data_IF_322397953799
#
_entry.id   IF_322397953799
#
_cell.length_a   1.000
_cell.length_b   1.000
_cell.length_c   1.000
_cell.angle_alpha   90.00
_cell.angle_beta   90.00
_cell.angle_gamma   90.00
#
_symmetry.space_group_name_H-M   'P 1'
#
loop_
_entity.id
_entity.type
_entity.pdbx_description
1 polymer ?
#
# COMPACT_ATOMS: atom_id res chain seq x y z
N UNK A 1 -40.23 -21.24 9.50
CA UNK A 1 -39.58 -21.28 8.14
C UNK A 1 -39.06 -20.45 7.43
N UNK A 2 -38.46 -20.18 7.85
CA UNK A 2 -37.43 -18.34 7.78
C UNK A 2 -37.32 -17.58 6.71
N UNK A 3 -37.90 -16.64 6.24
CA UNK A 3 -38.14 -15.86 5.59
C UNK A 3 -36.55 -15.22 5.23
N UNK A 4 -36.09 -16.32 4.59
CA UNK A 4 -34.82 -15.33 3.64
C UNK A 4 -34.39 -14.23 3.22
N UNK A 5 -34.36 -13.30 4.21
CA UNK A 5 -34.32 -11.86 3.99
C UNK A 5 -32.84 -11.68 3.02
N UNK A 6 -33.79 -11.12 2.00
CA UNK A 6 -32.32 -11.13 0.75
C UNK A 6 -31.38 -9.49 1.02
N UNK A 7 -30.59 -9.95 1.24
CA UNK A 7 -29.03 -9.04 1.73
C UNK A 7 -29.33 -8.04 0.80
N UNK A 8 -29.29 -6.79 1.30
CA UNK A 8 -29.11 -5.46 0.90
C UNK A 8 -28.00 -5.63 -0.27
N UNK A 9 -28.09 -5.31 -1.81
CA UNK A 9 -27.19 -4.74 -2.81
C UNK A 9 -26.04 -4.07 -2.10
N UNK A 10 -26.02 -2.95 -1.52
CA UNK A 10 -25.38 -2.33 -1.13
C UNK A 10 -24.07 -3.12 -0.11
N UNK A 11 -24.48 -4.30 0.52
CA UNK A 11 -23.83 -5.19 1.01
C UNK A 11 -22.49 -5.72 0.78
N UNK A 12 -22.89 -6.47 -0.59
CA UNK A 12 -21.86 -7.37 -1.31
C UNK A 12 -20.82 -5.89 -2.45
N UNK A 13 -20.94 -4.72 -2.33
CA UNK A 13 -20.08 -4.11 -2.89
C UNK A 13 -18.93 -3.63 -1.52
N UNK A 14 -19.62 -3.36 -0.39
CA UNK A 14 -18.39 -2.85 0.44
C UNK A 14 -18.03 -4.08 0.93
N UNK A 15 -18.21 -5.24 0.65
CA UNK A 15 -17.18 -6.67 1.34
C UNK A 15 -16.21 -6.52 0.15
N UNK A 16 -16.23 -6.12 -1.23
CA UNK A 16 -15.19 -6.48 -2.18
C UNK A 16 -14.42 -5.55 -2.35
N UNK A 17 -14.73 -4.35 -1.57
CA UNK A 17 -13.68 -3.37 -1.39
C UNK A 17 -13.24 -3.80 -0.31
N UNK A 18 -13.86 -4.46 1.01
CA UNK A 18 -12.56 -4.76 2.02
C UNK A 18 -11.94 -5.31 1.93
N UNK A 19 -12.22 -6.40 1.05
CA UNK A 19 -11.26 -7.61 0.40
C UNK A 19 -10.13 -6.76 -0.31
N UNK A 20 -10.44 -6.24 -1.13
CA UNK A 20 -9.37 -5.36 -2.23
C UNK A 20 -8.45 -4.82 -0.97
N UNK A 21 -8.72 -3.75 -0.30
CA UNK A 21 -8.31 -3.52 0.44
C UNK A 21 -7.14 -4.25 1.81
N UNK A 22 -8.04 -5.18 2.36
CA UNK A 22 -6.98 -6.20 2.82
C UNK A 22 -6.12 -7.07 1.96
N UNK A 23 -6.32 -7.29 0.77
CA UNK A 23 -5.79 -7.61 -0.16
C UNK A 23 -4.32 -6.73 -0.41
N UNK A 24 -4.82 -5.74 -0.71
CA UNK A 24 -3.47 -4.10 -0.97
C UNK A 24 -2.65 -4.51 -0.11
N UNK A 25 -2.90 -4.16 1.63
CA UNK A 25 -2.47 -4.36 2.67
C UNK A 25 -1.25 -5.89 2.76
N UNK A 26 -1.51 -6.97 2.58
CA UNK A 26 -1.18 -7.93 2.43
C UNK A 26 0.20 -8.45 0.94
N UNK A 27 -0.15 -7.48 0.05
CA UNK A 27 0.48 -7.75 -1.55
C UNK A 27 1.48 -6.55 -1.52
N UNK A 28 0.98 -5.26 -0.61
CA UNK A 28 2.14 -4.28 -0.85
C UNK A 28 3.14 -4.25 -0.35
N UNK A 29 3.24 -4.75 0.56
CA UNK A 29 4.88 -5.16 1.36
C UNK A 29 5.50 -6.00 0.84
N UNK A 30 4.96 -6.95 0.55
CA UNK A 30 5.58 -8.20 -0.23
C UNK A 30 6.17 -7.60 -1.00
N UNK A 31 5.48 -6.71 -2.10
CA UNK A 31 5.87 -6.24 -3.68
C UNK A 31 7.00 -5.05 -3.49
N UNK A 32 6.80 -4.32 -2.09
CA UNK A 32 7.79 -3.14 -1.46
C UNK A 32 9.08 -4.15 -1.38
N UNK A 33 9.35 -5.31 -0.86
CA UNK A 33 10.29 -5.93 -0.08
C UNK A 33 11.10 -7.13 -1.44
N UNK A 34 10.33 -7.30 -2.58
CA UNK A 34 10.95 -7.77 -3.70
C UNK A 34 11.07 -9.07 -3.63
N UNK A 35 10.48 -9.61 -3.39
CA UNK A 35 10.58 -10.89 -3.42
C UNK A 35 10.19 -11.86 -4.23
N UNK A 36 9.81 -11.20 -5.67
CA UNK A 36 9.40 -12.09 -6.53
C UNK A 36 10.21 -11.10 -7.97
N UNK A 37 11.69 -11.12 -7.49
CA UNK A 37 12.26 -10.64 -8.60
C UNK A 37 12.52 -9.60 -9.00
N UNK A 38 12.53 -8.65 -8.25
CA UNK A 38 12.43 -7.01 -8.06
C UNK A 38 11.42 -5.94 -7.36
N UNK A 39 11.49 -5.30 -7.34
CA UNK A 39 9.56 -4.04 -7.24
C UNK A 39 9.31 -4.40 -8.13
N UNK A 40 8.08 -5.16 -8.50
CA UNK A 40 7.32 -5.32 -9.32
C UNK A 40 6.52 -4.13 -9.64
N UNK A 41 6.23 -3.67 -8.59
CA UNK A 41 5.07 -2.30 -8.68
C UNK A 41 5.97 -1.33 -8.02
N UNK A 42 6.53 0.15 -8.70
CA UNK A 42 6.37 0.89 -7.44
C UNK A 42 5.67 1.53 -6.41
N UNK A 43 6.06 2.48 -5.48
CA UNK A 43 5.19 2.82 -4.34
C UNK A 43 4.06 3.86 -4.95
N UNK A 44 4.45 4.44 -6.11
CA UNK A 44 3.48 5.46 -6.69
C UNK A 44 1.95 4.78 -7.56
N UNK A 45 2.49 3.42 -8.03
CA UNK A 45 1.56 2.36 -8.34
C UNK A 45 0.52 2.53 -7.63
N UNK A 46 1.14 1.79 -6.14
CA UNK A 46 0.02 1.78 -5.38
C UNK A 46 -0.34 3.14 -4.45
N UNK A 47 -0.16 4.14 -4.37
CA UNK A 47 -0.52 5.60 -4.19
C UNK A 47 -1.83 5.26 -4.93
N UNK A 48 -1.72 5.78 -6.51
CA UNK A 48 -2.94 5.86 -7.63
C UNK A 48 -3.72 4.76 -7.52
N UNK A 49 -3.72 3.47 -7.37
CA UNK A 49 -4.57 2.45 -7.24
C UNK A 49 -5.46 2.76 -5.66
N UNK A 50 -4.64 3.14 -4.93
CA UNK A 50 -5.79 3.52 -3.85
C UNK A 50 -6.21 5.13 -3.69
N UNK A 51 -5.57 5.79 -4.47
CA UNK A 51 -6.67 7.24 -5.16
C UNK A 51 -7.38 6.65 -5.72
N UNK A 52 -8.02 5.92 -6.63
CA UNK A 52 -8.95 5.21 -7.70
C UNK A 52 -10.05 4.67 -6.36
N UNK A 53 -9.10 4.29 -5.89
CA UNK A 53 -10.72 3.31 -4.90
C UNK A 53 -10.97 4.20 -4.09
N UNK A 54 -10.53 5.76 -3.40
CA UNK A 54 -11.13 6.57 -2.73
C UNK A 54 -12.30 7.40 -3.86
N UNK A 55 -11.97 7.51 -5.12
CA UNK A 55 -12.65 8.38 -5.92
C UNK A 55 -13.81 7.29 -6.30
N UNK A 56 -14.06 5.75 -6.15
CA UNK A 56 -15.27 5.20 -6.52
C UNK A 56 -16.12 5.84 -5.43
N UNK A 57 -16.21 6.14 -4.60
CA UNK A 57 -16.97 7.36 -3.63
C UNK A 57 -17.79 6.11 -2.51
N UNK A 58 -17.40 4.80 -2.93
CA UNK A 58 -18.46 3.39 -2.14
C UNK A 58 -17.47 3.27 -0.49
N UNK A 59 -16.28 3.85 -0.28
CA UNK A 59 -15.62 3.59 1.09
C UNK A 59 -16.26 4.24 1.96
N UNK A 60 -16.55 3.44 2.99
CA UNK A 60 -17.05 3.32 4.44
C UNK A 60 -15.50 4.31 5.20
N UNK A 61 -16.22 4.95 6.13
CA UNK A 61 -15.04 5.77 7.66
C UNK A 61 -13.98 4.88 7.68
N UNK A 62 -14.64 2.73 7.67
CA UNK A 62 -13.06 2.18 8.48
C UNK A 62 -12.37 1.72 7.25
N UNK A 63 -13.26 1.43 5.86
CA UNK A 63 -11.91 1.68 4.83
C UNK A 63 -11.25 3.12 4.40
N UNK A 64 -11.89 3.80 4.82
CA UNK A 64 -10.90 5.10 4.52
C UNK A 64 -9.64 5.20 5.52
N UNK A 65 -10.07 4.67 6.76
CA UNK A 65 -9.16 4.50 8.19
C UNK A 65 -8.03 3.29 7.30
N UNK A 66 -8.39 2.35 7.32
CA UNK A 66 -7.17 1.51 6.48
C UNK A 66 -6.38 2.11 5.04
N UNK A 67 -7.09 2.44 4.28
CA UNK A 67 -6.39 3.02 2.93
C UNK A 67 -5.11 4.75 3.59
N UNK A 68 -5.82 5.50 5.17
CA UNK A 68 -4.85 6.02 4.88
C UNK A 68 -3.59 5.55 5.61
N UNK A 69 -4.00 4.55 6.39
CA UNK A 69 -2.64 3.64 6.77
C UNK A 69 -1.54 3.10 6.27
N UNK A 70 -2.25 2.51 5.09
CA UNK A 70 -1.50 2.16 4.03
C UNK A 70 -0.60 3.45 3.15
N UNK A 71 -1.11 4.41 2.73
CA UNK A 71 -0.95 5.67 2.34
C UNK A 71 0.12 5.81 3.36
N UNK A 72 0.56 6.10 4.42
CA UNK A 72 1.32 6.16 5.81
C UNK A 72 2.37 4.96 5.53
N UNK A 73 2.17 3.77 5.13
CA UNK A 73 3.25 2.77 5.05
C UNK A 73 4.01 3.27 4.15
N UNK A 74 3.44 3.13 3.24
CA UNK A 74 4.03 3.77 1.55
C UNK A 74 4.83 4.85 1.75
N UNK A 75 4.72 6.07 2.59
CA UNK A 75 5.31 7.33 2.60
C UNK A 75 6.20 6.73 3.65
N UNK A 76 6.59 5.66 4.64
CA UNK A 76 7.60 5.99 5.29
C UNK A 76 8.19 4.86 4.65
N UNK A 77 8.01 3.89 3.61
CA UNK A 77 8.62 2.83 3.33
C UNK A 77 9.89 4.41 1.73
N UNK A 78 9.37 4.85 1.30
CA UNK A 78 10.17 5.61 0.56
C UNK A 78 11.08 6.43 1.21
N UNK A 79 10.64 7.24 2.43
CA UNK A 79 11.53 7.62 3.21
C UNK A 79 12.93 7.06 3.25
N UNK A 80 12.45 5.45 3.97
CA UNK A 80 13.58 4.81 4.51
C UNK A 80 14.11 4.44 3.33
N UNK A 81 13.81 4.08 1.85
CA UNK A 81 14.59 3.73 0.76
C UNK A 81 15.08 4.86 0.75
N UNK A 82 14.77 6.33 0.35
CA UNK A 82 15.61 7.29 0.37
C UNK A 82 16.65 7.74 1.69
N UNK A 83 16.66 7.23 2.45
CA UNK A 83 17.36 7.32 3.56
C UNK A 83 18.77 6.22 3.47
N UNK A 84 18.04 5.14 3.13
CA UNK A 84 19.11 4.23 2.93
C UNK A 84 20.17 4.36 1.54
N UNK A 85 19.45 4.73 0.37
CA UNK A 85 20.62 5.02 -0.97
C UNK A 85 21.30 6.46 -0.30
N UNK A 86 20.60 7.29 0.61
CA UNK A 86 22.08 8.32 1.11
C UNK A 86 22.82 7.99 2.07
N UNK A 87 22.76 6.74 2.62
CA UNK A 87 23.47 6.14 3.26
C UNK A 87 24.54 6.13 2.50
N UNK A 88 24.21 4.61 1.56
CA UNK A 88 25.09 4.36 0.78
C UNK A 88 25.74 5.33 0.16
N UNK A 89 25.33 6.34 -0.87
CA UNK A 89 25.48 7.38 -1.63
C UNK A 89 27.66 7.68 -0.59
N UNK A 90 27.17 7.93 0.73
CA UNK A 90 27.71 8.51 1.82
C UNK A 90 28.67 7.85 1.90
N UNK A 91 29.03 6.94 2.23
CA UNK A 91 29.67 5.75 2.22
C UNK A 91 30.52 5.84 1.24
N UNK A 92 30.21 5.37 -0.45
CA UNK A 92 30.77 5.58 -1.26
C UNK A 92 31.87 6.66 -1.50
N UNK A 93 31.48 7.55 -1.04
CA UNK A 93 32.29 9.43 -1.02
C UNK A 93 33.46 9.62 -0.10
N UNK A 94 33.44 8.67 1.19
CA UNK A 94 34.00 8.47 2.20
C UNK A 94 35.18 7.51 1.63
N UNK A 95 35.90 7.09 0.50
CA UNK A 95 36.89 6.40 0.01
C UNK A 95 38.06 7.18 0.60
N UNK A 96 39.35 6.60 0.66
CA UNK A 96 40.04 6.07 1.81
C UNK A 96 41.22 7.51 1.62
N UNK A 97 40.84 8.71 2.69
CA UNK A 97 42.44 9.50 3.17
C UNK A 97 43.66 9.01 3.50
N UNK A 98 44.57 7.88 2.57
CA UNK A 98 45.47 7.19 3.31
C UNK A 98 46.37 7.92 2.43
N UNK A 99 47.12 8.71 4.08
CA UNK A 99 48.70 9.51 3.61
C UNK A 99 49.56 8.78 4.42
#
# INVERSE_FOLDING_TARGET
MDSMRPLPAGHMMSTLIDQDIAHIRRVMPLSLAGDFGGPILPANYWRQRLHRLLDTGHVNKGQLCEIDSLLLILDLHELNVASASAALAKQANAGPQHS
#
